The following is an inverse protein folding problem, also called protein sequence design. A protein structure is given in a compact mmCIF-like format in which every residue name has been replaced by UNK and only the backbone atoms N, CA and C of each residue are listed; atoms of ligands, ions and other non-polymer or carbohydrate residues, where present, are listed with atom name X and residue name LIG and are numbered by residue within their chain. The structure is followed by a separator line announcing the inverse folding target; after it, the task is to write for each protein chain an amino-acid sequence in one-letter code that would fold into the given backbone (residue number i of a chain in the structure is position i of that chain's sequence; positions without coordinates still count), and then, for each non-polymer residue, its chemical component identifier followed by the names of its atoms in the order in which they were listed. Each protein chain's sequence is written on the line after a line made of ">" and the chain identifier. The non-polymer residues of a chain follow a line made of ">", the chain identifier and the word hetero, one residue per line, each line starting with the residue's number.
data_IF_719598153988
#
_entry.id   IF_719598153988
#
_cell.length_a   1.000
_cell.length_b   1.000
_cell.length_c   1.000
_cell.angle_alpha   90.00
_cell.angle_beta   90.00
_cell.angle_gamma   90.00
#
_symmetry.space_group_name_H-M   'P 1'
#
loop_
_entity.id
_entity.type
_entity.pdbx_description
1 polymer ?
#
# COMPACT_ATOMS: atom_id res chain seq x y z
N UNK A 1 -20.28 -20.57 -3.10
CA UNK A 1 -20.29 -19.11 -1.83
C UNK A 1 -19.27 -19.23 -0.98
N UNK A 2 -18.72 -18.06 -1.15
CA UNK A 2 -16.96 -17.78 -0.69
C UNK A 2 -17.57 -16.91 0.79
N UNK A 3 -16.45 -17.03 1.63
CA UNK A 3 -16.61 -15.69 2.43
C UNK A 3 -15.67 -14.44 2.32
N UNK A 4 -16.10 -13.50 2.39
CA UNK A 4 -15.15 -12.49 2.31
C UNK A 4 -13.63 -12.59 3.50
N UNK A 5 -12.75 -11.71 2.52
CA UNK A 5 -11.71 -11.83 3.25
C UNK A 5 -11.22 -11.55 4.85
N UNK A 6 -12.28 -10.57 5.06
CA UNK A 6 -12.46 -9.91 6.26
C UNK A 6 -12.91 -11.49 7.43
N UNK A 7 -13.19 -11.68 7.16
CA UNK A 7 -14.05 -13.32 7.87
C UNK A 7 -13.38 -14.36 8.37
N UNK A 8 -12.14 -14.10 7.35
CA UNK A 8 -11.04 -15.43 7.77
C UNK A 8 -9.73 -14.76 8.73
N UNK A 9 -9.65 -12.87 8.36
CA UNK A 9 -8.73 -12.47 9.16
C UNK A 9 -9.50 -12.36 10.93
N UNK A 10 -10.85 -12.38 11.12
CA UNK A 10 -11.40 -11.85 11.70
C UNK A 10 -11.27 -13.16 12.83
N UNK A 11 -11.63 -14.40 12.39
CA UNK A 11 -11.37 -15.87 12.81
C UNK A 11 -10.10 -16.33 13.33
N UNK A 12 -8.91 -15.61 12.45
CA UNK A 12 -7.77 -16.10 12.94
C UNK A 12 -7.10 -16.83 12.07
N UNK A 13 -8.30 -17.06 10.66
CA UNK A 13 -7.99 -18.61 10.02
C UNK A 13 -7.27 -17.58 8.42
N UNK A 14 -6.00 -18.99 8.31
CA UNK A 14 -5.44 -18.69 6.81
C UNK A 14 -6.52 -18.09 5.61
N UNK A 15 -6.05 -17.00 5.11
CA UNK A 15 -6.42 -17.25 3.76
C UNK A 15 -6.31 -17.96 2.75
N UNK A 16 -7.31 -18.64 1.92
CA UNK A 16 -7.14 -19.72 1.04
C UNK A 16 -5.97 -19.21 -0.01
N UNK A 17 -5.64 -20.21 -0.48
CA UNK A 17 -4.98 -20.46 -2.10
C UNK A 17 -6.22 -19.42 -2.95
N UNK A 18 -5.39 -18.49 -4.41
CA UNK A 18 -6.07 -18.43 -5.27
C UNK A 18 -7.16 -19.47 -5.77
N UNK A 19 -6.54 -20.69 -6.30
CA UNK A 19 -7.08 -21.38 -6.54
C UNK A 19 -8.76 -21.85 -6.27
N UNK A 20 -8.70 -21.80 -4.86
CA UNK A 20 -9.81 -22.03 -4.13
C UNK A 20 -10.90 -21.01 -4.38
N UNK A 21 -11.01 -20.05 -5.39
CA UNK A 21 -11.90 -18.98 -5.40
C UNK A 21 -12.28 -19.10 -6.95
N UNK A 22 -11.99 -20.31 -7.42
CA UNK A 22 -12.52 -20.52 -8.87
C UNK A 22 -12.49 -18.92 -9.97
N UNK A 23 -12.17 -18.70 -10.05
CA UNK A 23 -11.73 -17.36 -10.36
C UNK A 23 -11.96 -15.83 -10.00
N UNK A 24 -12.26 -16.07 -8.92
CA UNK A 24 -12.92 -15.03 -8.12
C UNK A 24 -13.80 -13.73 -8.94
N UNK A 25 -14.92 -14.35 -8.75
CA UNK A 25 -16.40 -14.15 -9.46
C UNK A 25 -16.94 -12.88 -8.74
N UNK A 26 -16.45 -12.46 -7.55
CA UNK A 26 -17.32 -11.88 -6.49
C UNK A 26 -15.84 -10.86 -6.20
N UNK A 27 -14.62 -10.67 -6.38
CA UNK A 27 -13.87 -9.55 -5.85
C UNK A 27 -14.21 -8.12 -5.26
N UNK A 28 -15.11 -7.51 -6.51
CA UNK A 28 -15.68 -6.32 -5.50
C UNK A 28 -16.37 -6.51 -4.49
N UNK A 29 -16.86 -7.87 -3.76
CA UNK A 29 -16.91 -7.83 -2.60
C UNK A 29 -16.20 -7.98 -1.47
N UNK A 30 -15.13 -7.90 -1.70
CA UNK A 30 -13.99 -8.02 -0.60
C UNK A 30 -13.47 -9.76 -0.67
N UNK A 31 -13.82 -10.47 -1.87
CA UNK A 31 -13.74 -11.96 -1.70
C UNK A 31 -12.49 -12.60 -2.50
N UNK A 32 -11.72 -12.77 -1.64
CA UNK A 32 -10.40 -13.42 -2.28
C UNK A 32 -9.26 -12.37 -2.86
N UNK A 33 -9.33 -11.19 -2.52
CA UNK A 33 -8.55 -9.93 -2.68
C UNK A 33 -6.80 -10.40 -2.66
N UNK A 34 -6.94 -10.61 -1.18
CA UNK A 34 -6.00 -11.18 -0.57
C UNK A 34 -5.01 -12.20 -0.91
N UNK A 35 -5.67 -13.29 -1.62
CA UNK A 35 -5.24 -15.00 -1.69
C UNK A 35 -4.93 -13.79 -3.28
N UNK A 36 -5.76 -13.25 -4.54
CA UNK A 36 -5.29 -12.40 -5.11
C UNK A 36 -3.73 -11.51 -5.56
N UNK A 37 -3.97 -10.97 -4.03
CA UNK A 37 -2.92 -10.02 -3.63
C UNK A 37 -1.36 -11.08 -3.79
N UNK A 38 -1.65 -12.02 -3.17
CA UNK A 38 -0.51 -12.87 -2.45
C UNK A 38 0.21 -13.28 -3.54
N UNK A 39 -0.88 -14.09 -4.21
CA UNK A 39 -0.12 -14.62 -5.86
C UNK A 39 0.50 -13.97 -6.65
N UNK A 40 -0.43 -12.59 -7.04
CA UNK A 40 0.42 -11.40 -7.64
C UNK A 40 1.84 -10.93 -7.38
N UNK A 41 1.94 -10.93 -5.98
CA UNK A 41 3.31 -10.60 -5.33
C UNK A 41 4.24 -11.68 -5.59
N UNK A 42 3.99 -12.81 -5.61
CA UNK A 42 4.91 -14.36 -5.81
C UNK A 42 5.21 -14.00 -6.68
N UNK A 43 4.30 -13.67 -7.87
CA UNK A 43 5.06 -13.62 -9.24
C UNK A 43 6.32 -12.57 -9.25
N UNK A 44 5.70 -11.35 -9.14
CA UNK A 44 5.94 -10.12 -8.98
C UNK A 44 7.68 -10.13 -8.09
N UNK A 45 7.81 -10.51 -7.04
CA UNK A 45 9.39 -10.77 -6.03
C UNK A 45 9.91 -12.00 -7.09
N UNK A 46 9.38 -13.32 -7.72
CA UNK A 46 10.09 -13.95 -8.12
C UNK A 46 10.99 -12.96 -9.54
N UNK A 47 10.13 -12.30 -9.96
CA UNK A 47 10.57 -11.58 -11.67
C UNK A 47 11.98 -10.74 -10.50
N UNK A 48 11.36 -9.71 -9.73
CA UNK A 48 12.48 -8.77 -8.97
C UNK A 48 13.91 -9.68 -8.79
N UNK A 49 13.69 -10.44 -8.06
CA UNK A 49 15.10 -11.39 -7.99
C UNK A 49 15.65 -11.88 -9.05
N UNK A 50 15.14 -12.26 -10.41
CA UNK A 50 15.91 -12.69 -10.96
C UNK A 50 16.46 -11.40 -11.68
N UNK A 51 16.04 -10.27 -11.59
CA UNK A 51 16.49 -9.18 -12.55
C UNK A 51 17.70 -8.40 -11.68
N UNK A 52 17.37 -8.83 -9.97
CA UNK A 52 18.14 -8.52 -8.78
C UNK A 52 20.23 -9.60 -9.20
N UNK A 53 19.40 -10.89 -9.76
CA UNK A 53 20.98 -11.66 -9.87
C UNK A 53 21.52 -11.33 -11.16
N UNK A 54 20.78 -10.16 -12.13
CA UNK A 54 21.15 -10.28 -13.43
C UNK A 54 22.30 -8.77 -12.97
N UNK A 55 22.20 -7.71 -12.09
CA UNK A 55 22.62 -6.91 -12.14
C UNK A 55 24.14 -6.53 -11.89
N UNK A 56 25.01 -6.51 -12.84
CA UNK A 56 26.68 -6.48 -11.68
C UNK A 56 26.78 -4.98 -10.77
N UNK A 57 27.70 -4.88 -10.06
CA UNK A 57 27.70 -4.14 -8.99
C UNK A 57 28.20 -3.17 -9.60
N UNK A 58 27.88 -2.56 -11.29
CA UNK A 58 28.26 -1.14 -11.61
C UNK A 58 27.39 0.05 -11.98
N UNK A 59 26.05 -0.65 -11.90
CA UNK A 59 24.90 0.12 -12.01
C UNK A 59 24.53 1.27 -10.64
N UNK A 60 25.61 2.29 -10.68
CA UNK A 60 25.46 3.36 -10.03
C UNK A 60 24.46 4.17 -9.72
N UNK A 61 23.21 3.90 -9.22
CA UNK A 61 22.24 4.55 -9.02
C UNK A 61 22.54 5.72 -7.75
N UNK A 62 22.44 6.94 -7.72
CA UNK A 62 22.91 7.56 -6.11
C UNK A 62 21.97 7.48 -5.65
N UNK A 63 21.97 6.68 -4.66
CA UNK A 63 21.46 6.07 -3.19
C UNK A 63 22.24 6.73 -1.93
N UNK A 64 22.46 8.05 -2.03
CA UNK A 64 22.78 8.87 -1.18
C UNK A 64 22.29 9.28 0.09
N UNK A 65 20.54 9.57 -0.25
CA UNK A 65 19.45 9.42 0.60
C UNK A 65 18.77 8.40 0.19
N UNK A 66 18.23 7.53 1.22
CA UNK A 66 16.90 6.51 1.21
C UNK A 66 15.76 7.24 0.46
N UNK A 67 14.96 6.50 0.55
CA UNK A 67 13.44 6.96 0.05
C UNK A 67 12.59 6.19 1.09
N UNK A 68 11.74 6.86 1.47
CA UNK A 68 10.67 6.00 2.66
C UNK A 68 9.45 6.43 1.68
N UNK A 69 8.28 5.66 1.66
CA UNK A 69 6.84 5.37 1.75
C UNK A 69 6.19 5.17 2.73
N UNK A 70 4.84 5.90 2.82
CA UNK A 70 4.23 5.95 3.78
C UNK A 70 2.88 5.37 3.17
N UNK A 71 2.50 4.31 3.61
CA UNK A 71 1.09 3.27 3.22
C UNK A 71 0.41 3.14 4.04
N UNK A 72 -0.83 4.10 4.05
CA UNK A 72 -2.07 3.83 5.21
C UNK A 72 -2.83 2.68 4.59
N UNK A 73 -3.60 1.55 5.31
CA UNK A 73 -3.95 0.55 4.99
C UNK A 73 -5.17 0.41 6.20
N UNK A 74 -6.29 -0.31 5.34
CA UNK A 74 -6.84 -0.93 6.56
C UNK A 74 -6.27 -1.77 8.06
N UNK A 75 -6.16 -1.42 8.92
CA UNK A 75 -6.11 -2.46 10.00
C UNK A 75 -6.28 -4.04 10.19
N UNK A 76 -7.62 -4.35 9.29
CA UNK A 76 -7.70 -5.54 9.25
C UNK A 76 -6.53 -6.97 8.10
N UNK A 77 -6.45 -5.90 7.03
CA UNK A 77 -5.38 -6.52 6.19
C UNK A 77 -3.71 -6.44 6.42
N UNK A 78 -3.48 -5.20 7.37
CA UNK A 78 -2.11 -4.96 7.29
C UNK A 78 -1.20 -6.32 8.22
N UNK A 79 -1.65 -6.98 8.89
CA UNK A 79 -0.98 -8.08 9.68
C UNK A 79 -0.42 -9.15 8.11
N UNK A 80 -1.21 -9.09 7.55
CA UNK A 80 -1.07 -10.41 6.28
C UNK A 80 -0.36 -9.61 5.04
N UNK A 81 -0.22 -8.33 5.00
CA UNK A 81 0.51 -7.57 3.75
C UNK A 81 1.57 -7.51 3.89
N UNK A 82 2.21 -6.55 5.26
CA UNK A 82 2.89 -6.64 5.31
C UNK A 82 4.31 -7.02 5.32
N UNK A 83 4.59 -8.27 5.37
CA UNK A 83 5.43 -9.21 4.90
C UNK A 83 6.28 -9.16 3.77
N UNK A 84 4.72 -9.28 2.78
CA UNK A 84 4.99 -9.31 1.24
C UNK A 84 5.49 -8.28 0.76
N UNK A 85 4.92 -6.67 1.54
CA UNK A 85 5.41 -5.18 0.95
C UNK A 85 6.72 -5.20 1.32
N UNK A 86 7.05 -5.78 2.42
CA UNK A 86 8.66 -5.46 3.22
C UNK A 86 9.60 -5.85 1.95
N UNK A 87 9.22 -7.67 1.65
CA UNK A 87 9.96 -8.00 1.05
C UNK A 87 10.10 -7.34 -0.85
N UNK A 88 9.50 -7.08 -1.18
CA UNK A 88 9.43 -6.07 -2.31
C UNK A 88 9.97 -4.64 -2.09
N UNK A 89 9.70 -4.36 -1.15
CA UNK A 89 10.72 -2.85 -0.75
C UNK A 89 12.06 -3.36 -0.53
N UNK A 90 12.21 -4.35 0.08
CA UNK A 90 14.15 -4.66 0.21
C UNK A 90 14.69 -4.84 -1.00
N UNK A 91 13.69 -5.96 -2.13
CA UNK A 91 14.68 -6.10 -3.59
C UNK A 91 14.72 -4.88 -4.29
N UNK A 92 13.06 -3.82 -4.47
CA UNK A 92 13.25 -2.36 -4.53
C UNK A 92 14.58 -1.48 -3.98
N UNK A 93 15.38 -1.54 -3.13
CA UNK A 93 16.00 -0.66 -2.03
C UNK A 93 15.53 0.09 -1.96
N UNK A 94 14.23 0.01 -0.97
CA UNK A 94 13.47 1.21 -0.53
C UNK A 94 13.01 1.21 0.97
N UNK A 95 13.07 2.06 1.50
CA UNK A 95 12.16 2.05 2.62
C UNK A 95 10.21 2.04 2.85
N UNK A 96 9.53 1.11 3.09
CA UNK A 96 7.96 1.23 2.85
C UNK A 96 7.38 0.83 4.44
N UNK A 97 6.87 1.67 5.17
CA UNK A 97 6.45 1.27 6.46
C UNK A 97 4.84 1.29 5.47
N UNK A 98 4.15 0.20 5.94
CA UNK A 98 2.59 0.39 6.36
C UNK A 98 2.12 0.93 7.58
N UNK A 99 0.86 1.83 7.77
CA UNK A 99 0.48 2.59 8.58
C UNK A 99 -1.14 1.97 8.89
N UNK A 100 -1.20 1.16 9.62
CA UNK A 100 -3.02 0.13 9.99
C UNK A 100 -3.33 1.57 10.32
N UNK A 101 -4.43 2.66 9.86
CA UNK A 101 -4.92 3.44 10.48
C UNK A 101 -6.41 3.02 10.92
N UNK A 102 -6.58 3.27 11.86
CA UNK A 102 -8.37 3.62 12.55
C UNK A 102 -9.00 4.06 12.28
N UNK A 103 -9.91 3.90 11.42
CA UNK A 103 -11.33 4.85 11.46
C UNK A 103 -12.11 5.15 12.13
N UNK A 104 -11.76 6.51 12.17
CA UNK A 104 -12.15 7.49 12.81
C UNK A 104 -14.04 8.23 12.77
N UNK A 105 -13.70 8.19 11.18
CA UNK A 105 -15.10 8.84 10.63
C UNK A 105 -16.03 8.16 10.47
N UNK A 106 -16.01 6.74 9.81
CA UNK A 106 -17.13 5.74 10.11
C UNK A 106 -17.17 5.03 11.26
N UNK A 107 -15.87 4.90 12.41
CA UNK A 107 -15.71 4.17 13.27
C UNK A 107 -15.24 3.21 13.58
N UNK A 108 -14.40 2.88 14.44
CA UNK A 108 -13.22 1.88 14.62
C UNK A 108 -13.11 0.14 13.86
N UNK A 109 -14.71 0.10 14.03
CA UNK A 109 -15.32 -1.69 13.88
C UNK A 109 -15.28 -1.50 12.29
N UNK A 110 -15.19 -0.18 11.42
CA UNK A 110 -14.18 -0.29 10.06
C UNK A 110 -13.19 -0.80 9.62
N UNK A 111 -12.42 -1.92 9.48
CA UNK A 111 -11.37 -2.34 9.50
C UNK A 111 -10.54 -1.92 7.89
N UNK A 112 -11.31 -2.17 6.37
CA UNK A 112 -10.92 -2.19 5.41
C UNK A 112 -10.32 -0.65 4.85
N UNK A 113 -9.39 -1.01 4.04
CA UNK A 113 -9.00 0.01 3.38
C UNK A 113 -9.25 1.00 2.88
N UNK A 114 -10.69 0.26 1.74
CA UNK A 114 -11.81 1.69 0.91
C UNK A 114 -12.56 2.43 1.29
N UNK A 115 -12.84 1.88 2.78
CA UNK A 115 -13.46 2.62 3.54
C UNK A 115 -12.66 4.24 4.84
N UNK A 116 -11.58 4.16 3.99
CA UNK A 116 -10.31 4.78 4.99
C UNK A 116 -10.42 6.38 4.28
N UNK A 117 -10.60 7.19 5.34
CA UNK A 117 -11.31 9.02 4.86
C UNK A 117 -9.53 10.00 5.01
N UNK A 118 -9.50 10.81 4.14
CA UNK A 118 -8.41 11.63 4.33
C UNK A 118 -7.97 12.27 5.89
N UNK A 119 -8.87 12.69 6.60
CA UNK A 119 -9.05 12.91 8.23
C UNK A 119 -8.02 12.35 8.33
N UNK A 120 -8.87 10.72 8.85
CA UNK A 120 -8.06 9.89 9.89
C UNK A 120 -6.48 9.36 8.90
N UNK A 121 -6.03 9.23 7.73
CA UNK A 121 -5.18 9.10 7.10
C UNK A 121 -4.05 10.14 7.48
N UNK A 122 -4.00 11.55 7.28
CA UNK A 122 -3.69 12.79 7.80
C UNK A 122 -3.45 12.59 9.02
N UNK A 123 -4.15 12.51 10.15
CA UNK A 123 -3.85 12.13 11.39
C UNK A 123 -3.06 11.19 11.62
N UNK A 124 -3.39 9.45 10.89
CA UNK A 124 -2.09 8.51 11.30
C UNK A 124 -1.12 8.70 10.92
N UNK A 125 -0.93 9.68 9.73
CA UNK A 125 0.50 9.51 8.97
C UNK A 125 1.23 10.27 9.65
N UNK A 126 0.51 11.92 10.29
CA UNK A 126 1.37 13.36 10.34
C UNK A 126 2.74 12.99 11.67
N UNK A 127 3.07 12.09 12.42
CA UNK A 127 4.11 11.95 13.35
C UNK A 127 5.51 11.61 12.70
N UNK A 128 4.85 9.92 11.42
CA UNK A 128 5.69 9.45 11.10
C UNK A 128 6.07 10.08 9.84
N UNK A 129 5.35 10.63 8.61
CA UNK A 129 6.53 11.43 7.90
C UNK A 129 6.83 12.37 8.54
N UNK A 130 6.72 13.38 9.51
CA UNK A 130 7.35 14.86 10.00
C UNK A 130 8.69 14.12 10.25
N UNK A 131 8.66 12.49 11.08
CA UNK A 131 9.75 12.00 11.54
C UNK A 131 10.56 11.54 10.40
N UNK A 132 10.19 11.37 9.08
CA UNK A 132 11.01 10.67 7.72
C UNK A 132 11.73 12.10 7.33
N UNK A 133 10.72 13.72 7.47
CA UNK A 133 11.18 14.55 6.46
C UNK A 133 12.64 15.09 7.77
N UNK A 134 12.49 14.98 8.98
CA UNK A 134 13.59 15.67 9.67
C UNK A 134 14.70 14.83 9.97
N UNK A 135 14.52 13.51 9.47
CA UNK A 135 15.98 12.68 9.44
C UNK A 135 16.15 13.35 8.00
N UNK A 136 16.11 14.06 7.04
CA UNK A 136 16.23 14.41 5.59
C UNK A 136 16.20 13.17 4.82
N UNK A 137 15.34 12.08 4.88
CA UNK A 137 14.55 11.54 4.24
C UNK A 137 13.98 11.77 2.31
N UNK A 138 13.81 11.34 1.69
CA UNK A 138 13.14 11.57 0.60
C UNK A 138 12.08 10.56 0.54
N UNK A 139 10.38 11.35 1.08
CA UNK A 139 9.24 11.20 1.37
C UNK A 139 8.40 11.24 1.02
N UNK A 140 7.02 10.31 0.67
CA UNK A 140 6.68 10.02 0.03
C UNK A 140 4.81 8.97 0.34
N UNK A 141 3.90 9.49 0.35
CA UNK A 141 2.81 8.45 0.40
C UNK A 141 2.14 7.99 -0.39
N UNK A 142 1.90 6.93 -0.39
CA UNK A 142 1.31 5.74 -1.59
C UNK A 142 0.17 5.32 -1.00
N UNK A 143 -1.02 5.90 -1.85
CA UNK A 143 -2.41 5.58 -1.95
C UNK A 143 -2.86 4.70 -2.34
N UNK A 144 -4.00 3.70 -1.87
CA UNK A 144 -4.66 2.52 -2.73
C UNK A 144 -5.85 3.42 -3.49
N UNK A 145 -6.03 3.26 -4.68
CA UNK A 145 -7.15 4.01 -5.87
C UNK A 145 -8.58 3.62 -4.84
N UNK A 146 -8.62 2.49 -4.54
CA UNK A 146 -9.87 1.84 -3.78
C UNK A 146 -9.90 3.13 -2.23
N UNK A 147 -9.33 3.99 -1.61
CA UNK A 147 -9.48 4.41 -0.42
C UNK A 147 -10.48 6.09 -1.35
N UNK A 148 -10.50 5.89 -2.52
CA UNK A 148 -11.06 7.02 -3.66
C UNK A 148 -12.18 7.01 -3.93
N UNK A 149 -13.05 8.00 -4.20
CA UNK A 149 -14.68 8.06 -5.33
C UNK A 149 -14.02 7.59 -6.59
N UNK A 150 -14.65 6.44 -6.72
CA UNK A 150 -14.01 6.13 -7.98
C UNK A 150 -14.22 7.02 -9.16
N UNK A 151 -13.06 7.29 -9.67
CA UNK A 151 -12.81 8.25 -11.17
C UNK A 151 -12.29 9.42 -10.32
N UNK A 152 -12.28 9.84 -9.12
CA UNK A 152 -12.12 11.10 -8.56
C UNK A 152 -10.91 10.87 -7.83
N UNK A 153 -9.97 11.98 -7.60
CA UNK A 153 -8.80 12.17 -6.86
C UNK A 153 -9.39 12.63 -5.21
N UNK A 154 -10.82 12.38 -4.86
CA UNK A 154 -11.21 12.65 -3.52
C UNK A 154 -11.76 11.61 -2.53
N UNK A 155 -11.11 11.42 -0.92
CA UNK A 155 -11.62 10.58 -0.32
C UNK A 155 -13.37 10.83 0.12
N UNK A 156 -14.03 9.89 0.82
CA UNK A 156 -15.41 9.85 0.91
C UNK A 156 -15.96 10.95 2.21
N UNK A 157 -15.02 11.40 2.56
CA UNK A 157 -15.06 12.48 3.41
C UNK A 157 -14.88 14.18 2.80
N UNK A 158 -14.89 13.76 1.74
CA UNK A 158 -14.79 15.58 0.95
C UNK A 158 -13.10 15.62 0.86
N UNK A 159 -12.22 15.10 1.58
CA UNK A 159 -10.69 15.46 1.37
C UNK A 159 -10.32 15.25 -0.02
N UNK A 160 -9.20 16.12 -0.44
CA UNK A 160 -9.01 15.73 -1.54
C UNK A 160 -7.58 15.18 -1.78
N UNK A 161 -6.98 14.54 -2.64
CA UNK A 161 -5.42 13.82 -2.62
C UNK A 161 -4.30 15.35 -2.39
N UNK A 162 -5.14 16.78 -3.01
CA UNK A 162 -3.91 17.52 -3.07
C UNK A 162 -4.43 18.10 -1.46
N UNK A 163 -5.05 18.76 -1.18
CA UNK A 163 -5.35 18.65 0.37
C UNK A 163 -4.57 17.57 1.15
N UNK A 164 -4.73 17.00 1.29
CA UNK A 164 -3.97 15.47 1.93
C UNK A 164 -2.36 16.19 2.13
N UNK A 165 -1.55 15.75 0.71
CA UNK A 165 -0.37 16.19 0.31
C UNK A 165 0.10 17.76 1.40
N UNK A 166 -0.93 18.66 0.95
CA UNK A 166 -0.26 19.86 1.74
C UNK A 166 -0.44 20.19 3.15
N UNK A 167 -1.46 18.97 3.73
CA UNK A 167 -1.54 19.21 5.07
C UNK A 167 -0.40 18.06 5.69
N UNK A 168 0.36 17.29 5.09
CA UNK A 168 1.16 16.26 5.99
C UNK A 168 2.98 16.86 4.87
N UNK A 169 2.99 17.91 3.89
CA UNK A 169 3.46 18.57 3.70
C UNK A 169 4.43 17.35 2.74
N UNK A 170 4.09 16.78 1.88
CA UNK A 170 4.79 15.37 0.89
C UNK A 170 3.79 15.01 0.06
N UNK A 171 4.23 14.65 -1.17
CA UNK A 171 3.32 13.88 -2.25
C UNK A 171 2.92 13.43 -1.95
N UNK A 172 1.71 12.67 -2.50
CA UNK A 172 1.13 11.23 -2.75
C UNK A 172 0.88 10.62 -4.01
N UNK A 173 1.13 9.76 -3.84
CA UNK A 173 1.36 8.66 -5.38
C UNK A 173 -0.65 7.83 -5.02
N UNK A 174 -1.49 8.08 -6.02
CA UNK A 174 -2.31 7.32 -5.99
C UNK A 174 -2.30 6.04 -7.11
N UNK A 175 -2.59 4.74 -6.57
CA UNK A 175 -1.72 3.28 -7.01
C UNK A 175 -3.20 2.56 -7.28
N UNK A 176 -3.18 2.17 -8.02
CA UNK A 176 -4.48 0.71 -8.32
C UNK A 176 -3.86 -0.49 -6.78
N UNK A 177 -4.65 -1.02 -6.24
CA UNK A 177 -4.75 -1.39 -4.93
C UNK A 177 -4.62 -3.02 -4.71
N UNK A 178 -3.39 -3.25 -6.10
CA UNK A 178 -3.20 -4.82 -6.55
C UNK A 178 -1.87 -4.84 -6.07
N UNK A 179 -0.59 -5.83 -6.61
CA UNK A 179 0.65 -6.28 -6.59
C UNK A 179 1.34 -5.17 -7.86
N UNK A 180 1.10 -4.62 -8.67
CA UNK A 180 1.25 -4.19 -9.54
C UNK A 180 1.06 -2.84 -9.71
N UNK A 181 0.12 -1.88 -8.81
CA UNK A 181 0.26 -0.43 -8.41
C UNK A 181 1.53 -0.19 -7.71
N UNK A 182 1.51 -1.11 -6.73
CA UNK A 182 2.69 -1.00 -5.73
C UNK A 182 4.00 -1.08 -5.94
N UNK A 183 4.53 -1.61 -7.51
CA UNK A 183 5.63 -1.77 -7.87
C UNK A 183 5.66 -0.88 -8.59
N UNK A 184 4.75 -0.10 -9.26
CA UNK A 184 4.43 0.98 -10.53
C UNK A 184 5.22 1.95 -9.44
N UNK A 185 4.00 2.37 -8.44
CA UNK A 185 4.54 3.30 -7.27
C UNK A 185 5.55 3.21 -6.86
N UNK A 186 6.19 2.38 -6.02
CA UNK A 186 7.14 2.30 -5.95
C UNK A 186 8.36 3.05 -7.01
N UNK A 187 7.66 2.74 -8.02
CA UNK A 187 9.09 3.04 -9.43
C UNK A 187 8.91 4.25 -9.74
N UNK A 188 7.46 4.78 -9.67
CA UNK A 188 7.44 6.45 -9.84
C UNK A 188 7.87 7.06 -8.91
N UNK A 189 7.33 6.69 -7.50
CA UNK A 189 8.25 7.65 -6.37
C UNK A 189 9.24 8.25 -6.83
N UNK A 190 10.23 7.00 -6.99
CA UNK A 190 11.78 6.76 -7.53
C UNK A 190 12.37 8.54 -8.20
N UNK A 191 11.31 8.72 -9.41
CA UNK A 191 11.64 9.67 -10.24
C UNK A 191 10.85 10.79 -9.94
N UNK A 192 9.77 10.72 -9.02
CA UNK A 192 9.01 12.19 -8.73
C UNK A 192 10.10 13.24 -7.81
N UNK A 193 11.39 12.19 -7.20
CA UNK A 193 11.64 12.92 -6.24
C UNK A 193 13.21 13.32 -6.80
N UNK A 194 13.89 13.05 -7.81
CA UNK A 194 14.92 13.35 -8.49
C UNK A 194 14.85 14.86 -9.12
#
# INVERSE_FOLDING_TARGET
>A
LFPADEFYLMAGMPIPEAEAYEGFPQLENGIGLLALFRDEMARRLARLRRLAGRRSAEDGADTSVPFTFHMPVGTAAAPFIEPLCGQMAELMGVELVLHPILNRFFGESITVSGLLTGQDICEGLRDAVRSSLDQGRKTLVLLGDVMLRQGEEVFLDDWTVTRLETELGVPALVTEADAEGLEKGIRKGKVYTL
#
